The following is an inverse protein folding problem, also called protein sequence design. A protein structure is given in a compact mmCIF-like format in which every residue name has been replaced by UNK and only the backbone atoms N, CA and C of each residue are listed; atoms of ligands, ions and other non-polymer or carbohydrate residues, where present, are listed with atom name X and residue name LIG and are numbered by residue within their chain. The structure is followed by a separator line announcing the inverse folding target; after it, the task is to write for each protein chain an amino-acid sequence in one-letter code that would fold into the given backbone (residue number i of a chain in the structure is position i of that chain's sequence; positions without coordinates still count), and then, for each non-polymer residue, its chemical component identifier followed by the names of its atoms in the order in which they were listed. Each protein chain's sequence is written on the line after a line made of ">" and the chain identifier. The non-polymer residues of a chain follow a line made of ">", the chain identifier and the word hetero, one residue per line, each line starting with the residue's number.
data_IF_483422489172
#
_entry.id   IF_483422489172
#
_cell.length_a   1.000
_cell.length_b   1.000
_cell.length_c   1.000
_cell.angle_alpha   90.00
_cell.angle_beta   90.00
_cell.angle_gamma   90.00
#
_symmetry.space_group_name_H-M   'P 1'
#
loop_
_entity.id
_entity.type
_entity.pdbx_description
1 polymer ?
#
# COMPACT_ATOMS: atom_id res chain seq x y z
N UNK A 1 -28.75 13.02 -12.89
CA UNK A 1 -27.80 12.51 -11.96
C UNK A 1 -28.55 12.41 -10.83
N UNK A 2 -29.08 11.27 -10.91
CA UNK A 2 -29.48 10.68 -9.25
C UNK A 2 -29.10 11.05 -7.87
N UNK A 3 -29.92 12.19 -7.29
CA UNK A 3 -29.86 12.43 -6.06
C UNK A 3 -29.69 11.57 -4.83
N UNK A 4 -28.60 10.64 -4.65
CA UNK A 4 -28.82 9.84 -3.16
C UNK A 4 -28.48 10.82 -2.12
N UNK A 5 -29.96 11.20 -2.00
CA UNK A 5 -29.98 11.98 -0.67
C UNK A 5 -29.88 11.42 0.61
N UNK A 6 -29.59 11.84 1.48
CA UNK A 6 -29.76 11.08 2.96
C UNK A 6 -31.19 10.69 3.46
N UNK A 7 -32.35 11.03 2.82
CA UNK A 7 -32.90 10.87 3.13
C UNK A 7 -33.87 9.07 3.28
N UNK A 8 -33.10 8.76 2.48
CA UNK A 8 -33.18 7.18 2.29
C UNK A 8 -32.56 6.46 3.57
N UNK A 9 -31.59 7.02 3.88
CA UNK A 9 -30.86 6.13 5.63
C UNK A 9 -31.75 6.25 6.55
N UNK A 10 -32.78 7.38 6.29
CA UNK A 10 -33.87 7.22 7.96
C UNK A 10 -34.95 6.19 7.71
N UNK A 11 -35.06 5.64 6.63
CA UNK A 11 -35.87 4.61 6.31
C UNK A 11 -35.71 3.15 6.61
N UNK A 12 -34.61 2.81 6.52
CA UNK A 12 -34.47 1.39 6.77
C UNK A 12 -32.70 1.34 7.41
N UNK A 13 -32.88 0.84 8.13
CA UNK A 13 -32.30 0.67 9.51
C UNK A 13 -30.52 -0.10 9.00
N UNK A 14 -31.13 -0.76 8.28
CA UNK A 14 -29.60 -2.19 7.77
C UNK A 14 -29.69 -1.83 6.08
N UNK A 15 -30.04 -0.60 5.57
CA UNK A 15 -29.50 0.00 4.08
C UNK A 15 -28.15 -0.15 4.02
N UNK A 16 -27.78 -0.77 2.78
CA UNK A 16 -26.39 -0.93 2.49
C UNK A 16 -26.33 -0.14 1.37
N UNK A 17 -25.35 0.59 1.32
CA UNK A 17 -25.17 1.63 0.35
C UNK A 17 -24.44 0.87 -0.96
N UNK A 18 -25.32 0.07 -2.27
CA UNK A 18 -24.13 -0.31 -3.48
C UNK A 18 -24.09 0.78 -4.67
N UNK A 19 -22.91 0.30 -5.38
CA UNK A 19 -23.06 0.91 -6.55
C UNK A 19 -23.00 -0.14 -8.00
N UNK A 20 -24.51 -0.09 -8.31
CA UNK A 20 -24.42 -1.35 -9.19
C UNK A 20 -23.24 -1.11 -10.60
N UNK A 21 -22.72 -1.90 -11.37
CA UNK A 21 -21.94 -1.68 -12.60
C UNK A 21 -22.78 -2.75 -13.52
N UNK A 22 -23.06 -2.69 -14.81
CA UNK A 22 -23.36 -2.89 -16.23
C UNK A 22 -22.46 -2.93 -16.60
N UNK A 23 -21.86 -4.00 -17.42
CA UNK A 23 -20.68 -4.43 -18.41
C UNK A 23 -21.51 -5.50 -19.59
N UNK A 24 -21.22 -4.74 -20.91
CA UNK A 24 -21.55 -5.78 -21.66
C UNK A 24 -20.27 -5.81 -22.29
N UNK A 25 -19.87 -7.73 -23.06
CA UNK A 25 -18.57 -8.07 -23.39
C UNK A 25 -18.66 -8.77 -24.91
N UNK A 26 -18.22 -8.85 -25.69
CA UNK A 26 -17.97 -9.88 -27.32
C UNK A 26 -18.47 -11.27 -26.65
N UNK A 27 -19.23 -12.07 -27.18
CA UNK A 27 -19.47 -13.38 -26.95
C UNK A 27 -18.24 -14.10 -26.72
N UNK A 28 -18.58 -14.97 -25.48
CA UNK A 28 -16.92 -16.04 -25.41
C UNK A 28 -17.31 -16.82 -25.96
N UNK A 29 -15.97 -17.59 -26.71
CA UNK A 29 -15.83 -19.04 -27.34
C UNK A 29 -16.90 -20.22 -26.33
N UNK A 30 -16.75 -20.03 -25.14
CA UNK A 30 -16.99 -21.15 -24.18
C UNK A 30 -17.37 -20.49 -22.98
N UNK A 31 -18.02 -21.84 -21.94
CA UNK A 31 -18.09 -21.32 -20.40
C UNK A 31 -17.31 -21.74 -19.59
N UNK A 32 -16.13 -21.87 -19.69
CA UNK A 32 -14.82 -21.48 -19.24
C UNK A 32 -13.95 -20.11 -19.27
N UNK A 33 -14.08 -19.53 -20.40
CA UNK A 33 -13.73 -18.15 -20.75
C UNK A 33 -14.35 -17.28 -19.82
N UNK A 34 -15.57 -17.80 -19.60
CA UNK A 34 -16.47 -16.62 -19.04
C UNK A 34 -16.43 -16.65 -17.34
N UNK A 35 -16.59 -18.18 -16.89
CA UNK A 35 -15.82 -18.04 -15.75
C UNK A 35 -14.38 -17.54 -15.17
N UNK A 36 -13.23 -17.68 -16.18
CA UNK A 36 -11.92 -16.97 -16.06
C UNK A 36 -12.28 -15.34 -15.85
N UNK A 37 -13.02 -14.60 -16.77
CA UNK A 37 -13.49 -14.09 -16.61
C UNK A 37 -14.03 -12.99 -15.20
N UNK A 38 -15.33 -14.19 -14.82
CA UNK A 38 -15.81 -13.44 -13.88
C UNK A 38 -14.64 -13.59 -12.28
N UNK A 39 -13.75 -14.78 -12.22
CA UNK A 39 -13.22 -14.79 -11.32
C UNK A 39 -12.15 -13.75 -11.57
N UNK A 40 -11.47 -13.28 -12.55
CA UNK A 40 -10.53 -12.50 -12.60
C UNK A 40 -11.64 -10.76 -11.61
N UNK A 41 -12.09 -10.89 -12.41
CA UNK A 41 -13.52 -9.92 -12.10
C UNK A 41 -13.36 -9.17 -10.23
N UNK A 42 -14.20 -10.59 -9.62
CA UNK A 42 -14.29 -10.67 -8.15
C UNK A 42 -13.06 -10.25 -8.04
N UNK A 43 -11.84 -11.08 -8.26
CA UNK A 43 -10.61 -10.38 -7.65
C UNK A 43 -10.39 -9.08 -7.59
N UNK A 44 -10.94 -8.20 -8.60
CA UNK A 44 -10.30 -6.86 -8.97
C UNK A 44 -11.59 -6.55 -7.85
N UNK A 45 -12.82 -6.48 -7.80
CA UNK A 45 -13.64 -5.88 -6.67
C UNK A 45 -13.04 -6.15 -5.52
N UNK A 46 -12.37 -7.37 -4.95
CA UNK A 46 -12.16 -7.92 -3.41
C UNK A 46 -10.90 -6.72 -3.34
N UNK A 47 -9.65 -6.56 -4.36
CA UNK A 47 -9.09 -5.50 -4.51
C UNK A 47 -9.28 -4.18 -3.82
N UNK A 48 -10.31 -3.56 -4.60
CA UNK A 48 -11.13 -2.07 -4.50
C UNK A 48 -11.30 -2.19 -3.10
N UNK A 49 -12.29 -3.07 -2.62
CA UNK A 49 -13.39 -3.29 -1.47
C UNK A 49 -12.06 -3.37 -0.31
N UNK A 50 -11.17 -3.89 -0.43
CA UNK A 50 -9.70 -3.95 0.70
C UNK A 50 -9.27 -2.62 0.86
N UNK A 51 -8.81 -2.11 -0.68
CA UNK A 51 -8.21 -0.93 -0.49
C UNK A 51 -9.10 0.82 -0.05
N UNK A 52 -10.43 0.31 -0.14
CA UNK A 52 -11.18 1.13 -0.22
C UNK A 52 -11.50 1.37 1.83
N UNK A 53 -11.69 0.02 2.25
CA UNK A 53 -12.10 -0.46 3.88
C UNK A 53 -10.39 0.26 4.54
N UNK A 54 -9.17 0.18 3.83
CA UNK A 54 -8.32 0.62 4.80
C UNK A 54 -7.69 1.65 4.36
N UNK A 55 -8.45 1.96 3.59
CA UNK A 55 -8.00 3.90 3.21
C UNK A 55 -7.97 4.81 4.35
N UNK A 56 -8.74 4.99 4.93
CA UNK A 56 -8.47 5.82 6.78
C UNK A 56 -7.51 5.34 7.77
N UNK A 57 -7.07 3.90 7.24
CA UNK A 57 -5.92 3.22 8.27
C UNK A 57 -4.74 3.73 7.84
N UNK A 58 -4.48 3.88 6.09
CA UNK A 58 -3.30 4.18 5.58
C UNK A 58 -3.34 5.36 5.38
N UNK A 59 -4.15 6.65 5.48
CA UNK A 59 -3.86 7.98 5.63
C UNK A 59 -3.64 8.18 7.00
N UNK A 60 -4.13 7.48 7.94
CA UNK A 60 -3.41 7.59 9.54
C UNK A 60 -2.22 7.05 9.91
N UNK A 61 -1.50 6.39 9.50
CA UNK A 61 -0.49 5.84 9.22
C UNK A 61 0.70 7.00 8.40
N UNK A 62 0.09 7.31 7.08
CA UNK A 62 1.03 8.42 6.78
C UNK A 62 1.17 9.71 7.80
N UNK A 63 0.28 10.26 8.59
CA UNK A 63 0.48 11.02 9.51
C UNK A 63 1.28 10.76 10.45
N UNK A 64 1.30 9.89 11.42
CA UNK A 64 2.23 9.11 12.25
C UNK A 64 3.41 9.24 11.50
N UNK A 65 3.63 9.24 10.00
CA UNK A 65 5.07 8.73 10.12
C UNK A 65 5.69 10.51 9.86
N UNK A 66 4.61 11.65 9.28
CA UNK A 66 5.04 13.07 9.50
C UNK A 66 5.59 13.27 10.99
N UNK A 67 4.39 12.60 11.66
CA UNK A 67 4.71 13.20 12.94
C UNK A 67 6.38 12.98 13.55
N UNK A 68 6.82 11.46 13.48
CA UNK A 68 7.87 10.84 13.40
C UNK A 68 8.96 11.66 12.95
N UNK A 69 9.19 12.60 11.64
CA UNK A 69 9.89 13.05 10.52
C UNK A 69 9.97 14.67 11.38
N UNK A 70 8.56 14.92 12.09
CA UNK A 70 8.84 15.93 12.71
C UNK A 70 10.29 16.22 13.76
N UNK A 71 10.42 15.44 14.58
CA UNK A 71 11.27 15.05 15.52
C UNK A 71 12.43 14.86 14.88
N UNK A 72 12.58 14.92 13.70
CA UNK A 72 14.47 14.73 12.92
C UNK A 72 14.27 15.76 11.67
N UNK A 73 13.27 16.96 12.17
CA UNK A 73 13.37 18.29 10.79
C UNK A 73 13.57 17.51 9.34
N UNK A 74 12.89 17.08 9.59
CA UNK A 74 12.71 16.34 8.21
C UNK A 74 11.61 17.40 6.87
N UNK A 75 11.45 18.30 7.61
CA UNK A 75 10.42 18.85 6.75
C UNK A 75 10.23 18.65 5.44
N UNK A 76 10.95 18.30 4.31
CA UNK A 76 11.04 18.14 2.79
C UNK A 76 10.11 17.24 2.78
N UNK A 77 10.60 16.47 3.33
CA UNK A 77 9.66 14.74 3.01
C UNK A 77 9.02 14.64 4.08
N UNK A 78 8.28 15.87 4.71
CA UNK A 78 6.65 16.08 5.27
C UNK A 78 5.92 17.03 4.39
N UNK A 79 6.72 17.62 3.69
CA UNK A 79 5.92 18.33 2.37
C UNK A 79 5.76 17.14 1.67
N UNK A 80 6.71 16.57 0.82
CA UNK A 80 5.73 15.35 0.16
C UNK A 80 5.02 14.75 0.47
N UNK A 81 5.09 14.13 1.74
CA UNK A 81 4.05 13.07 2.19
C UNK A 81 2.63 13.95 2.04
N UNK A 82 2.31 15.29 2.33
CA UNK A 82 1.19 15.84 2.57
C UNK A 82 1.00 16.14 1.50
N UNK A 83 1.87 16.38 0.44
CA UNK A 83 1.53 16.81 -0.83
C UNK A 83 1.28 15.73 -1.73
N UNK A 84 1.53 14.18 -1.78
CA UNK A 84 0.91 13.15 -1.93
C UNK A 84 -0.72 13.14 -1.64
N UNK A 85 -1.07 12.95 0.05
CA UNK A 85 -2.30 13.11 0.35
C UNK A 85 -3.30 14.34 0.11
N UNK A 86 -2.54 14.99 -0.39
CA UNK A 86 -4.27 15.93 -1.06
C UNK A 86 -3.99 15.99 -2.30
N UNK A 87 -4.40 14.46 -2.84
CA UNK A 87 -5.00 13.72 -3.84
C UNK A 87 -3.90 13.67 -5.28
N UNK A 88 -2.55 13.92 -4.60
CA UNK A 88 -1.77 13.50 -5.84
C UNK A 88 -0.93 11.91 -6.20
N UNK A 89 -1.59 11.54 -4.83
CA UNK A 89 -0.94 9.53 -5.25
C UNK A 89 -2.29 9.06 -4.48
N UNK A 90 -2.64 7.77 -5.31
CA UNK A 90 -3.83 6.77 -4.76
C UNK A 90 -3.13 5.70 -3.96
N UNK A 91 -3.11 5.67 -2.56
CA UNK A 91 -2.53 4.55 -2.10
C UNK A 91 -3.52 3.32 -1.95
N UNK A 92 -2.99 2.39 -2.59
CA UNK A 92 -3.54 1.03 -2.70
C UNK A 92 -2.84 0.43 -1.54
N UNK A 93 -1.90 0.35 -1.02
CA UNK A 93 -0.91 -0.19 -0.06
C UNK A 93 -0.55 0.25 0.87
N UNK A 94 0.08 -0.34 2.04
CA UNK A 94 1.06 -0.15 2.98
C UNK A 94 1.31 -1.07 4.08
N UNK A 95 2.93 -1.23 4.20
CA UNK A 95 3.65 -2.05 5.05
C UNK A 95 5.06 -1.72 5.95
N UNK A 96 4.84 -1.72 7.42
CA UNK A 96 5.92 -1.56 8.06
C UNK A 96 6.97 -2.55 8.16
N UNK A 97 8.30 -2.24 7.87
CA UNK A 97 9.26 -3.26 8.39
C UNK A 97 10.59 -2.77 9.38
N UNK A 98 10.81 -3.72 10.17
CA UNK A 98 11.98 -2.98 11.18
C UNK A 98 13.57 -3.53 10.78
N UNK A 99 14.16 -2.52 10.81
CA UNK A 99 15.65 -3.11 10.34
C UNK A 99 16.30 -3.93 12.22
N UNK A 100 16.57 -4.98 11.33
CA UNK A 100 17.46 -5.90 12.62
C UNK A 100 18.86 -6.74 11.93
N UNK A 101 19.56 -6.64 12.77
CA UNK A 101 20.44 -7.87 12.60
C UNK A 101 20.76 -9.17 13.19
N UNK A 102 20.86 -9.97 11.59
CA UNK A 102 20.62 -11.34 12.08
C UNK A 102 21.82 -11.97 12.85
N UNK A 103 21.98 -13.18 13.46
CA UNK A 103 22.88 -13.87 13.49
C UNK A 103 24.39 -14.04 13.26
N UNK A 104 24.29 -13.66 11.66
CA UNK A 104 25.45 -13.68 11.10
C UNK A 104 25.86 -11.75 11.12
N UNK A 105 25.38 -11.35 11.58
CA UNK A 105 25.59 -9.85 11.66
C UNK A 105 24.84 -9.32 10.06
N UNK A 106 23.96 -9.99 9.54
CA UNK A 106 23.78 -9.20 8.18
C UNK A 106 22.37 -8.39 8.77
N UNK A 107 22.01 -6.82 8.43
CA UNK A 107 20.69 -6.37 8.37
C UNK A 107 19.55 -6.83 7.40
N UNK A 108 18.91 -6.99 7.84
CA UNK A 108 17.49 -7.85 7.70
C UNK A 108 15.97 -6.43 7.83
N UNK A 109 15.41 -7.11 7.04
CA UNK A 109 14.21 -5.81 7.08
C UNK A 109 12.58 -6.80 7.27
N UNK A 110 12.59 -6.88 8.49
CA UNK A 110 11.50 -8.11 9.66
C UNK A 110 10.40 -6.88 9.06
N UNK A 111 9.63 -7.73 8.55
CA UNK A 111 7.75 -7.13 8.89
C UNK A 111 7.15 -7.35 10.12
N UNK A 112 6.70 -6.10 10.01
CA UNK A 112 5.85 -5.89 11.13
C UNK A 112 4.25 -6.46 11.44
N UNK A 113 3.97 -7.44 12.13
CA UNK A 113 3.10 -8.21 11.86
C UNK A 113 1.66 -7.31 12.38
N UNK A 114 0.50 -7.69 11.35
CA UNK A 114 -0.28 -6.66 11.22
C UNK A 114 -0.47 -5.41 11.07
N UNK A 115 1.14 -4.98 9.80
CA UNK A 115 0.70 -3.53 9.63
C UNK A 115 0.38 -3.63 8.05
N UNK A 116 0.01 -4.54 7.21
CA UNK A 116 -0.37 -4.58 6.35
C UNK A 116 -1.74 -4.17 5.95
N UNK A 117 -2.09 -3.55 4.77
CA UNK A 117 -2.68 -2.73 4.62
C UNK A 117 -3.15 -3.06 3.06
N UNK A 118 -4.69 -2.87 2.66
CA UNK A 118 -4.96 -2.72 1.37
C UNK A 118 -4.37 -4.17 0.56
N UNK A 119 -3.39 -3.51 -0.82
CA UNK A 119 -2.99 -5.09 -1.39
C UNK A 119 -1.57 -5.59 -0.75
N UNK A 120 -0.76 -5.24 0.13
CA UNK A 120 0.04 -5.24 0.71
C UNK A 120 -0.19 -5.95 2.43
N UNK A 121 -1.70 -6.41 2.61
CA UNK A 121 -2.29 -6.97 3.26
C UNK A 121 -1.77 -8.31 3.93
N UNK A 122 -1.67 -8.54 5.19
CA UNK A 122 -0.90 -9.93 5.79
C UNK A 122 -1.69 -11.24 5.04
N UNK A 123 -2.74 -11.46 4.63
CA UNK A 123 -3.77 -12.04 4.22
C UNK A 123 -2.88 -12.58 2.54
N UNK A 124 -2.13 -11.65 2.46
CA UNK A 124 -1.36 -11.37 0.87
C UNK A 124 -0.17 -11.59 0.66
N UNK A 125 0.52 -11.33 1.93
CA UNK A 125 2.09 -10.95 2.16
C UNK A 125 2.64 -12.69 2.16
N UNK A 126 3.70 -13.03 1.60
CA UNK A 126 4.08 -14.08 0.96
C UNK A 126 5.79 -14.70 1.65
N UNK A 127 6.28 -13.05 1.79
CA UNK A 127 7.50 -13.50 1.96
C UNK A 127 7.94 -11.62 3.41
N UNK A 128 7.62 -12.16 4.50
CA UNK A 128 7.73 -11.21 5.16
C UNK A 128 9.23 -10.40 5.87
N UNK A 129 10.35 -11.05 5.63
CA UNK A 129 11.35 -11.11 5.68
C UNK A 129 12.56 -11.33 4.59
N UNK A 130 12.60 -9.72 4.91
CA UNK A 130 13.90 -9.30 3.34
C UNK A 130 15.34 -9.32 3.91
N UNK A 131 16.10 -10.62 3.67
CA UNK A 131 17.68 -10.25 3.51
C UNK A 131 18.19 -9.42 2.84
N UNK A 132 18.93 -8.64 3.59
CA UNK A 132 19.59 -7.06 2.18
C UNK A 132 20.78 -7.91 1.65
N UNK A 133 21.54 -8.57 2.41
CA UNK A 133 22.29 -9.29 1.37
C UNK A 133 22.08 -10.38 0.52
N UNK A 134 20.99 -10.99 0.00
CA UNK A 134 20.42 -11.44 -0.90
C UNK A 134 20.15 -10.39 -1.86
N UNK A 135 20.10 -9.28 -1.93
CA UNK A 135 19.36 -7.72 -2.49
C UNK A 135 20.57 -7.61 -3.57
N UNK A 136 20.57 -7.20 -4.50
CA UNK A 136 21.49 -6.44 -5.77
C UNK A 136 22.20 -5.39 -4.96
N UNK A 137 23.30 -5.49 -5.13
CA UNK A 137 24.00 -4.18 -4.63
C UNK A 137 23.48 -2.86 -4.18
N UNK A 138 23.41 -2.36 -5.57
CA UNK A 138 22.38 -1.21 -5.75
C UNK A 138 21.61 -0.79 -4.27
N UNK A 139 20.92 -2.18 -4.79
CA UNK A 139 19.06 -2.30 -4.05
C UNK A 139 19.31 -1.90 -3.10
N UNK A 140 20.45 -2.38 -2.43
CA UNK A 140 21.08 -2.67 -1.10
C UNK A 140 21.45 -1.59 -0.62
N UNK A 141 21.80 -0.58 -1.06
CA UNK A 141 22.71 0.59 -1.00
C UNK A 141 21.60 1.55 -0.38
N UNK A 142 20.54 1.75 -1.18
CA UNK A 142 19.47 2.54 -1.27
C UNK A 142 18.74 1.87 0.12
N UNK A 143 18.59 1.19 0.26
CA UNK A 143 18.03 0.76 2.20
C UNK A 143 19.30 1.39 3.23
N UNK A 144 19.71 0.93 3.34
CA UNK A 144 21.48 1.64 3.89
C UNK A 144 21.74 2.59 4.04
N UNK A 145 22.14 3.38 2.84
CA UNK A 145 22.32 4.93 2.87
C UNK A 145 21.01 5.55 4.12
N UNK A 146 21.77 6.77 3.84
CA UNK A 146 20.94 7.65 5.13
C UNK A 146 20.03 8.63 4.28
N UNK A 147 19.49 8.40 2.98
CA UNK A 147 18.34 9.13 2.43
C UNK A 147 17.21 8.16 3.11
N UNK A 148 16.44 9.33 3.13
CA UNK A 148 15.01 8.87 3.93
C UNK A 148 14.39 8.76 3.13
N UNK A 149 14.07 8.94 2.01
CA UNK A 149 13.34 8.75 1.18
C UNK A 149 13.58 7.78 -0.02
N UNK A 150 12.55 6.80 -0.53
CA UNK A 150 13.55 5.79 -1.47
C UNK A 150 11.77 6.10 -2.50
N UNK A 151 11.90 5.94 -3.82
CA UNK A 151 11.24 5.85 -5.12
C UNK A 151 11.21 5.41 -5.91
N UNK A 152 10.31 4.44 -6.39
CA UNK A 152 10.34 3.36 -7.38
C UNK A 152 9.63 2.70 -8.14
N UNK A 153 9.06 1.63 -8.62
CA UNK A 153 8.22 1.20 -8.83
C UNK A 153 8.51 -0.30 -8.96
N UNK A 154 7.39 -1.05 -8.83
CA UNK A 154 7.78 -2.52 -8.42
C UNK A 154 7.69 -3.36 -9.81
N UNK A 155 7.78 -4.55 -9.69
CA UNK A 155 7.70 -5.25 -10.22
C UNK A 155 6.15 -6.35 -11.45
N UNK A 156 5.34 -5.88 -10.38
CA UNK A 156 3.81 -6.17 -10.03
C UNK A 156 2.88 -4.84 -11.17
N UNK A 157 2.43 -5.63 -11.64
CA UNK A 157 1.44 -4.67 -11.99
C UNK A 157 -0.47 -4.43 -11.04
N UNK A 158 -0.67 -3.41 -10.97
CA UNK A 158 -1.60 -3.18 -10.28
C UNK A 158 -2.96 -4.11 -10.69
N UNK A 159 -3.87 -4.55 -10.26
CA UNK A 159 -5.26 -5.04 -10.86
C UNK A 159 -6.14 -4.58 -10.23
N UNK A 160 -5.93 -2.41 -10.02
CA UNK A 160 -7.33 -1.53 -9.29
C UNK A 160 -6.46 -0.53 -9.94
N UNK A 161 -7.34 0.28 -10.02
CA UNK A 161 -6.83 2.09 -10.34
C UNK A 161 -6.12 2.31 -12.11
N UNK A 162 -5.40 1.51 -12.45
CA UNK A 162 -4.96 1.32 -13.50
C UNK A 162 -3.83 0.35 -13.87
N UNK A 163 -3.78 -0.14 -15.34
CA UNK A 163 -2.76 -1.33 -15.49
C UNK A 163 -1.89 -1.27 -15.67
N UNK A 164 -0.64 -0.32 -14.59
CA UNK A 164 0.23 -0.25 -14.62
C UNK A 164 1.13 -1.01 -13.80
N UNK A 165 2.66 -1.06 -13.68
CA UNK A 165 3.61 -1.11 -12.52
C UNK A 165 3.64 -0.29 -11.42
N UNK A 166 2.91 -0.59 -10.14
CA UNK A 166 2.77 0.18 -9.02
C UNK A 166 3.90 0.89 -8.67
N UNK A 167 3.82 2.41 -8.35
CA UNK A 167 4.57 3.53 -7.42
C UNK A 167 4.75 2.94 -6.32
N UNK A 168 6.16 2.88 -5.60
CA UNK A 168 6.20 2.86 -4.06
C UNK A 168 7.12 3.72 -3.61
N UNK A 169 6.43 4.75 -2.68
CA UNK A 169 7.50 5.32 -1.68
C UNK A 169 7.81 5.03 -0.15
N UNK A 170 8.64 5.03 -0.08
CA UNK A 170 9.85 4.34 1.11
C UNK A 170 9.98 5.00 2.23
N UNK A 171 9.77 5.30 3.14
CA UNK A 171 10.55 6.15 4.19
C UNK A 171 11.76 5.46 4.86
N UNK A 172 12.95 5.79 5.35
CA UNK A 172 13.29 5.38 6.64
C UNK A 172 13.22 6.36 7.43
N UNK A 173 12.59 5.67 8.88
CA UNK A 173 12.77 6.26 9.99
C UNK A 173 14.14 5.68 11.18
N UNK A 174 14.40 6.93 11.34
CA UNK A 174 16.01 6.67 12.09
C UNK A 174 16.06 6.62 13.61
N UNK A 175 16.70 5.74 14.33
CA UNK A 175 16.88 6.49 15.83
C UNK A 175 17.90 7.31 16.01
N UNK A 176 17.49 7.29 17.67
CA UNK A 176 18.45 8.42 17.77
C UNK A 176 20.10 8.31 17.77
N UNK A 177 20.70 7.60 17.57
CA UNK A 177 21.90 6.89 16.92
C UNK A 177 22.42 7.29 15.79
N UNK A 178 21.15 7.75 14.43
CA UNK A 178 20.68 8.46 13.51
C UNK A 178 21.41 6.95 12.36
N UNK A 179 20.58 6.05 12.95
CA UNK A 179 20.82 4.32 12.23
C UNK A 179 19.10 4.35 11.75
N UNK A 180 18.86 3.77 10.71
CA UNK A 180 18.15 3.01 10.16
C UNK A 180 17.26 2.30 10.76
N UNK A 181 16.16 2.57 11.62
CA UNK A 181 14.95 2.03 12.54
C UNK A 181 13.92 1.21 12.01
N UNK A 182 13.21 1.77 11.76
CA UNK A 182 11.99 1.18 10.71
C UNK A 182 11.97 1.82 9.58
N UNK A 183 11.54 0.67 8.59
CA UNK A 183 10.82 1.21 7.41
C UNK A 183 9.68 1.05 6.59
N UNK A 184 8.88 2.38 6.10
CA UNK A 184 7.68 2.34 5.84
C UNK A 184 7.35 2.48 4.75
N UNK A 185 6.44 1.86 3.76
CA UNK A 185 6.11 1.70 2.43
C UNK A 185 4.91 1.94 2.00
N UNK A 186 4.61 2.89 1.43
CA UNK A 186 3.17 2.73 0.59
C UNK A 186 3.00 2.64 -0.64
N UNK A 187 2.36 1.92 -1.16
CA UNK A 187 2.35 1.37 -2.52
C UNK A 187 0.87 2.09 -3.07
#
# INVERSE_FOLDING_TARGET
>A
PLDFNNKAKNKYTNAIQEAPIYMEIDRQKDGASIEKICAELNKVLEDVDIIVKDWPAMVANLNNVCHALETQNNNEVITFLHWLEDNHFTFIGYVEYEYLVDKKNNTILQYVAGSGLGVLSDARQYNLTRELSKMDPSAREQYLNNERLLLGKTDTMASVHRPAYTDFITIKIFNEQDKPARLVRFV
#
